data_IF_249312142559
#
_entry.id   IF_249312142559
#
_cell.length_a   1.000
_cell.length_b   1.000
_cell.length_c   1.000
_cell.angle_alpha   90.00
_cell.angle_beta   90.00
_cell.angle_gamma   90.00
#
_symmetry.space_group_name_H-M   'P 1'
#
loop_
_entity.id
_entity.type
_entity.pdbx_description
1 polymer ?
#
# COMPACT_ATOMS: atom_id res chain seq x y z
N UNK A 1 -8.44 15.32 5.07
CA UNK A 1 -8.12 15.34 3.71
C UNK A 1 -7.33 13.77 2.91
N UNK A 2 -8.11 13.30 2.68
CA UNK A 2 -7.83 12.36 1.77
C UNK A 2 -6.50 12.25 0.91
N UNK A 3 -5.44 12.30 1.28
CA UNK A 3 -4.36 11.99 0.57
C UNK A 3 -4.66 10.74 -0.59
N UNK A 4 -3.93 11.16 -1.91
CA UNK A 4 -4.27 9.63 -2.95
C UNK A 4 -3.30 9.12 -2.95
N UNK A 5 -2.58 9.46 -2.39
CA UNK A 5 -1.31 8.37 -2.12
C UNK A 5 -0.15 9.21 -3.04
N UNK A 6 0.80 8.51 -3.92
CA UNK A 6 2.14 9.20 -4.43
C UNK A 6 2.93 10.58 -3.07
N UNK A 7 2.42 9.73 -2.01
CA UNK A 7 3.38 10.57 -1.60
C UNK A 7 5.05 10.46 -0.98
N UNK A 8 6.07 10.83 -1.05
CA UNK A 8 6.95 10.04 -1.77
C UNK A 8 7.88 10.57 -0.17
N UNK A 9 7.99 9.00 0.83
CA UNK A 9 8.94 9.12 1.74
C UNK A 9 10.34 9.22 1.52
N UNK A 10 10.89 9.67 1.99
CA UNK A 10 12.97 9.54 2.06
C UNK A 10 13.16 9.41 2.92
N UNK A 11 13.62 7.94 3.51
CA UNK A 11 14.37 7.46 4.72
C UNK A 11 16.17 8.06 4.65
N UNK A 12 16.64 9.02 4.50
CA UNK A 12 17.80 9.09 4.51
C UNK A 12 19.13 8.31 5.40
N UNK A 13 18.31 7.68 6.68
CA UNK A 13 20.31 6.70 7.37
C UNK A 13 19.59 5.53 6.44
N UNK A 14 18.61 5.12 6.00
CA UNK A 14 18.74 3.95 4.64
C UNK A 14 18.72 3.94 3.34
N UNK A 15 18.64 4.83 3.12
CA UNK A 15 19.14 5.62 1.51
C UNK A 15 17.82 5.16 0.84
N UNK A 16 16.67 4.94 1.34
CA UNK A 16 15.50 4.42 0.10
C UNK A 16 14.37 5.37 0.23
N UNK A 17 13.65 5.21 -0.86
CA UNK A 17 12.35 6.05 -0.84
C UNK A 17 11.46 4.99 -0.75
N UNK A 18 9.95 5.24 -0.28
CA UNK A 18 8.64 5.05 -0.33
C UNK A 18 7.57 5.66 -0.98
N UNK A 19 6.89 5.52 -1.43
CA UNK A 19 5.54 5.77 -2.22
C UNK A 19 4.40 5.01 -1.61
N UNK A 20 3.58 6.21 -0.62
CA UNK A 20 2.42 6.23 -0.53
C UNK A 20 1.56 5.37 -1.46
N UNK A 21 0.63 4.50 -1.17
CA UNK A 21 -0.03 3.69 -1.99
C UNK A 21 -1.75 4.85 -2.19
N UNK A 22 -2.62 4.72 -3.16
CA UNK A 22 -3.98 5.28 -3.01
C UNK A 22 -4.76 4.44 -2.29
N UNK A 23 -5.52 5.05 -1.30
CA UNK A 23 -6.35 3.99 -0.53
C UNK A 23 -7.66 4.04 -1.08
N UNK A 24 -7.75 5.38 -2.07
CA UNK A 24 -9.37 5.20 -2.50
C UNK A 24 -10.03 4.28 -3.46
N UNK A 25 -11.48 3.84 -3.57
CA UNK A 25 -11.49 2.97 -4.17
C UNK A 25 -11.09 3.25 -5.85
N UNK A 26 -11.36 2.23 -6.49
CA UNK A 26 -11.22 2.49 -8.28
C UNK A 26 -12.89 2.36 -8.90
N UNK A 27 -12.54 2.16 -10.43
CA UNK A 27 -13.80 1.87 -11.05
C UNK A 27 -14.56 1.00 -10.56
N UNK A 28 -14.55 0.18 -9.72
CA UNK A 28 -15.24 -0.89 -9.48
C UNK A 28 -15.82 -1.21 -8.16
N UNK A 29 -15.28 0.48 -7.41
CA UNK A 29 -15.92 0.69 -6.29
C UNK A 29 -15.31 0.14 -4.83
N UNK A 30 -14.40 -0.38 -4.82
CA UNK A 30 -13.38 -1.45 -4.07
C UNK A 30 -12.29 -0.55 -3.76
N UNK A 31 -11.83 -0.46 -2.37
CA UNK A 31 -10.75 0.72 -2.22
C UNK A 31 -9.43 -0.31 -2.84
N UNK A 32 -8.52 0.85 -2.21
CA UNK A 32 -6.92 0.38 -2.38
C UNK A 32 -7.31 -0.44 -3.71
N UNK A 33 -7.78 0.40 -4.72
CA UNK A 33 -6.83 -0.13 -6.25
C UNK A 33 -7.93 -1.27 -6.53
N UNK A 34 -9.19 -1.70 -5.97
CA UNK A 34 -10.04 -2.34 -6.16
C UNK A 34 -9.56 -3.97 -5.43
N UNK A 35 -9.47 -4.25 -4.08
CA UNK A 35 -9.60 -4.67 -3.26
C UNK A 35 -10.60 -5.26 -2.83
N UNK A 36 -10.86 -6.53 -2.89
CA UNK A 36 -12.30 -6.98 -1.79
C UNK A 36 -11.57 -6.75 -0.26
N UNK A 37 -12.63 -7.57 0.45
CA UNK A 37 -12.96 -7.30 1.81
C UNK A 37 -11.99 -8.60 2.28
N UNK A 38 -11.77 -9.74 1.79
CA UNK A 38 -10.60 -10.76 2.31
C UNK A 38 -9.51 -10.68 1.69
N UNK A 39 -9.21 -10.05 0.55
CA UNK A 39 -7.92 -9.46 0.41
C UNK A 39 -7.37 -8.46 0.98
N UNK A 40 -8.27 -7.45 1.46
CA UNK A 40 -7.51 -6.44 2.44
C UNK A 40 -7.39 -6.76 4.00
N UNK A 41 -8.04 -7.84 4.36
CA UNK A 41 -8.48 -8.44 5.73
C UNK A 41 -6.67 -9.69 5.47
N UNK A 42 -6.65 -9.99 4.20
CA UNK A 42 -5.21 -10.67 4.18
C UNK A 42 -4.46 -9.93 4.28
N UNK A 43 -4.17 -8.99 3.74
CA UNK A 43 -2.94 -7.77 3.45
C UNK A 43 -2.92 -7.31 5.12
N UNK A 44 -4.04 -6.83 5.84
CA UNK A 44 -3.54 -6.42 6.93
C UNK A 44 -3.36 -7.23 8.13
N UNK A 45 -3.27 -8.69 7.90
CA UNK A 45 -3.06 -9.82 8.71
C UNK A 45 -1.21 -10.26 9.09
N UNK A 46 -1.25 -10.15 7.29
CA UNK A 46 -0.07 -10.56 7.05
C UNK A 46 1.51 -9.74 6.04
N UNK A 47 0.54 -8.49 6.21
CA UNK A 47 1.44 -7.83 5.82
C UNK A 47 1.78 -7.83 4.17
N UNK A 48 1.96 -8.94 3.48
CA UNK A 48 1.48 -9.22 2.35
C UNK A 48 0.90 -8.63 1.29
N UNK A 49 2.22 -8.42 0.27
CA UNK A 49 2.18 -7.15 -0.93
C UNK A 49 1.42 -7.97 -2.14
N UNK A 50 -0.19 -7.57 -2.13
CA UNK A 50 -0.59 -8.84 -3.13
C UNK A 50 -0.49 -8.19 -4.80
N UNK A 51 -0.07 -6.70 -5.19
CA UNK A 51 0.39 -6.19 -6.01
C UNK A 51 1.96 -5.87 -6.62
N UNK A 52 2.90 -6.82 -5.88
CA UNK A 52 3.63 -7.73 -6.05
C UNK A 52 4.72 -6.46 -6.87
N UNK A 53 4.94 -4.94 -5.90
CA UNK A 53 5.18 -4.00 -6.77
C UNK A 53 6.85 -4.34 -6.53
N UNK A 54 7.42 -4.56 -5.32
CA UNK A 54 8.64 -5.10 -4.48
C UNK A 54 8.98 -5.95 -5.08
N UNK A 55 10.12 -5.79 -6.19
CA UNK A 55 11.39 -7.33 -6.08
C UNK A 55 11.44 -7.76 -4.71
N UNK A 56 11.91 -9.01 -4.49
CA UNK A 56 12.68 -8.97 -3.63
C UNK A 56 13.58 -8.39 -3.15
N UNK A 57 14.11 -7.71 -1.42
CA UNK A 57 14.35 -6.98 -0.98
C UNK A 57 16.22 -7.25 -0.62
N UNK A 58 17.20 -7.47 -1.60
CA UNK A 58 18.22 -8.06 -1.27
C UNK A 58 19.20 -7.47 -0.37
N UNK A 59 19.02 -6.19 -0.45
CA UNK A 59 19.97 -4.94 -0.31
C UNK A 59 18.81 -3.84 0.72
N UNK A 60 19.05 -3.51 1.55
CA UNK A 60 18.43 -2.86 2.32
C UNK A 60 18.77 -1.01 2.08
N UNK A 61 17.98 0.00 2.02
CA UNK A 61 18.77 0.71 1.66
C UNK A 61 18.49 1.18 -0.08
N UNK A 62 17.61 0.41 -0.93
CA UNK A 62 17.22 1.07 -1.76
C UNK A 62 15.99 0.79 -2.07
N UNK A 63 15.68 1.84 -3.03
CA UNK A 63 14.19 1.96 -3.27
C UNK A 63 13.44 1.02 -3.41
N UNK A 64 12.10 1.06 -2.23
CA UNK A 64 11.46 0.14 -2.04
C UNK A 64 11.91 -0.81 -1.36
N UNK A 65 13.17 -0.82 -0.67
CA UNK A 65 13.84 -1.95 0.05
C UNK A 65 14.29 -1.04 1.51
N UNK A 66 13.33 -0.69 2.30
CA UNK A 66 13.83 -0.11 3.83
C UNK A 66 14.24 -0.22 4.64
N UNK A 67 13.15 -1.74 4.53
CA UNK A 67 13.51 -2.75 5.92
C UNK A 67 13.81 -4.15 5.53
N UNK A 68 14.86 -4.58 5.93
CA UNK A 68 15.54 -6.36 5.74
C UNK A 68 14.22 -7.39 6.00
N UNK A 69 13.33 -7.68 5.01
CA UNK A 69 12.17 -8.34 4.50
C UNK A 69 13.12 -10.19 4.96
N UNK A 70 12.71 -10.42 5.90
CA UNK A 70 13.00 -11.89 6.28
C UNK A 70 12.70 -12.87 5.63
N UNK A 71 12.85 -13.12 4.49
CA UNK A 71 13.36 -14.23 3.06
C UNK A 71 11.27 -13.93 2.32
N UNK A 72 11.21 -12.84 1.92
CA UNK A 72 9.75 -12.64 0.97
C UNK A 72 10.02 -11.14 1.02
N UNK A 73 10.45 -10.76 -0.26
CA UNK A 73 10.38 -8.77 -1.02
C UNK A 73 8.43 -8.60 -1.32
N UNK A 74 7.83 -9.80 -0.89
CA UNK A 74 6.45 -9.30 -0.93
C UNK A 74 5.93 -8.82 -0.16
N UNK A 75 6.35 -8.34 0.61
CA UNK A 75 5.96 -7.63 2.10
C UNK A 75 6.36 -5.79 1.96
N UNK A 76 4.56 -5.68 2.76
CA UNK A 76 4.60 -3.92 2.42
C UNK A 76 5.56 -3.44 3.57
N UNK A 77 6.52 -2.07 3.01
CA UNK A 77 7.22 -1.76 3.66
C UNK A 77 6.51 -0.29 4.58
N UNK A 78 7.16 -0.05 5.58
CA UNK A 78 7.12 0.97 6.76
C UNK A 78 5.56 1.05 7.09
N UNK A 79 4.71 0.26 6.44
CA UNK A 79 3.12 0.10 6.92
C UNK A 79 3.01 -0.69 7.81
N UNK A 80 2.79 -0.30 9.33
CA UNK A 80 2.77 -0.81 10.67
C UNK A 80 1.77 -2.16 10.63
N UNK A 81 1.57 -2.97 9.53
CA UNK A 81 0.74 -3.72 9.71
C UNK A 81 0.47 -4.54 10.88
N UNK A 82 2.09 -5.28 11.32
CA UNK A 82 2.06 -6.27 12.71
C UNK A 82 1.22 -5.50 14.02
N UNK A 83 0.78 -4.65 13.74
CA UNK A 83 -0.01 -3.35 15.00
C UNK A 83 -1.55 -3.72 14.06
N UNK A 84 -1.66 -3.23 13.18
CA UNK A 84 -2.83 -4.05 12.04
C UNK A 84 -3.66 -4.99 12.33
N UNK A 85 -2.74 -6.56 12.27
CA UNK A 85 -2.91 -7.84 12.49
C UNK A 85 -3.58 -8.10 14.04
N UNK A 86 -3.56 -7.57 14.49
CA UNK A 86 -4.24 -7.89 16.13
C UNK A 86 -6.06 -6.96 16.17
N UNK A 87 -5.95 -6.11 14.65
CA UNK A 87 -7.40 -5.42 15.16
C UNK A 87 -8.60 -6.73 15.16
N UNK A 88 -9.94 -6.90 15.97
CA UNK A 88 -10.54 -7.61 15.02
C UNK A 88 -11.10 -7.60 13.85
N UNK A 89 -11.92 -9.11 13.24
CA UNK A 89 -12.54 -8.46 11.75
C UNK A 89 -13.35 -7.49 11.27
N UNK A 90 -14.31 -7.22 12.48
CA UNK A 90 -15.06 -6.26 12.99
C UNK A 90 -14.76 -4.87 12.58
N UNK A 91 -13.37 -4.61 13.38
CA UNK A 91 -12.86 -3.37 13.10
C UNK A 91 -12.34 -3.19 11.73
N UNK A 92 -11.46 -3.85 11.14
CA UNK A 92 -11.04 -4.62 9.60
C UNK A 92 -12.24 -4.04 8.71
N UNK A 93 -13.16 -4.92 8.93
CA UNK A 93 -14.33 -4.54 7.67
C UNK A 93 -14.89 -2.85 8.00
N UNK A 94 -14.71 -2.41 9.09
CA UNK A 94 -15.30 -1.20 9.28
C UNK A 94 -14.29 -0.15 8.53
N UNK A 95 -12.96 -0.27 8.62
CA UNK A 95 -11.90 0.20 8.17
C UNK A 95 -12.52 0.39 6.63
N UNK A 96 -12.50 -1.24 5.75
CA UNK A 96 -12.57 -1.26 4.89
C UNK A 96 -14.14 -0.94 4.45
N UNK A 97 -14.85 -0.80 5.30
CA UNK A 97 -16.52 0.04 4.55
C UNK A 97 -16.25 1.70 4.44
N UNK A 98 -15.28 2.20 5.55
CA UNK A 98 -14.97 3.86 5.47
C UNK A 98 -13.86 3.82 4.25
N UNK A 99 -12.69 3.00 3.57
CA UNK A 99 -12.49 3.30 2.57
C UNK A 99 -13.10 2.94 1.16
N UNK A 100 -13.97 2.39 0.95
CA UNK A 100 -14.95 2.33 0.40
C UNK A 100 -15.84 3.26 -0.11
N UNK A 101 -16.44 3.45 1.25
CA UNK A 101 -17.23 4.70 1.03
C UNK A 101 -16.46 6.44 0.32
N UNK A 102 -15.49 6.48 0.35
CA UNK A 102 -14.75 7.49 0.11
C UNK A 102 -14.78 7.92 -1.15
N UNK A 103 -15.13 9.02 -2.23
CA UNK A 103 -14.99 9.17 -3.21
C UNK A 103 -13.38 8.51 -3.69
N UNK A 104 -13.36 8.00 -5.32
CA UNK A 104 -12.29 7.56 -6.27
C UNK A 104 -11.34 8.90 -6.27
N UNK A 105 -10.76 9.08 -6.18
CA UNK A 105 -9.24 9.86 -6.44
C UNK A 105 -8.34 9.68 -7.66
N UNK A 106 -8.77 9.30 -8.83
CA UNK A 106 -7.46 9.25 -9.76
C UNK A 106 -5.77 9.62 -9.81
N UNK A 107 -5.39 8.61 -9.59
CA UNK A 107 -3.77 9.06 -9.31
C UNK A 107 -2.97 8.96 -10.81
N UNK A 108 -2.78 9.88 -11.00
CA UNK A 108 -1.35 10.33 -12.27
C UNK A 108 -0.08 10.22 -11.39
N UNK A 109 1.07 9.34 -12.14
CA UNK A 109 1.99 9.39 -11.56
C UNK A 109 2.82 10.85 -11.73
N UNK A 110 3.25 11.62 -11.21
CA UNK A 110 4.07 13.13 -11.26
C UNK A 110 5.26 13.07 -11.52
N UNK A 111 5.95 12.15 -11.32
CA UNK A 111 7.51 12.16 -12.15
C UNK A 111 7.25 10.43 -12.30
N UNK A 112 8.80 11.13 -14.00
CA UNK A 112 9.27 9.82 -14.75
C UNK A 112 10.74 9.73 -13.69
N UNK A 113 10.11 7.84 -13.41
CA UNK A 113 11.58 7.45 -12.61
C UNK A 113 10.95 6.78 -11.03
N UNK A 114 10.09 7.47 -10.63
CA UNK A 114 9.76 6.73 -9.29
C UNK A 114 8.79 5.54 -9.41
N UNK A 115 9.16 4.88 -8.14
CA UNK A 115 8.45 3.10 -8.13
C UNK A 115 7.22 3.38 -9.03
N UNK A 116 7.00 1.87 -9.59
CA UNK A 116 5.84 1.40 -9.92
C UNK A 116 4.63 1.52 -8.83
N UNK A 117 3.51 2.48 -9.37
CA UNK A 117 2.49 2.89 -8.48
C UNK A 117 1.20 1.88 -9.03
N UNK A 118 0.43 1.60 -7.70
CA UNK A 118 -0.68 1.00 -8.02
C UNK A 118 -1.43 2.33 -8.93
N UNK A 119 -1.85 2.20 -10.29
CA UNK A 119 -2.75 3.33 -10.80
C UNK A 119 -4.11 2.99 -10.24
N UNK A 120 -4.85 4.19 -9.89
CA UNK A 120 -6.39 4.04 -9.52
C UNK A 120 -7.24 4.90 -10.49
N UNK A 121 -7.74 4.13 -11.17
CA UNK A 121 -8.61 4.55 -12.17
C UNK A 121 -10.07 4.72 -11.86
N UNK A 122 -10.50 6.22 -12.11
CA UNK A 122 -11.97 6.30 -11.32
C UNK A 122 -13.09 5.87 -12.67
N UNK A 123 -13.02 5.87 -13.89
CA UNK A 123 -13.41 5.38 -14.95
C UNK A 123 -12.81 4.24 -15.68
#
# INVERSE_FOLDING_TARGET
MCSPGGTNFAFPVVGGVIQSRNLTPDKTGLPEGGRTLEEFITIMRTGKDLDHIHPPCPTVGTDGCILPTVGDGDLLQVMPWPFFANLSDYDLRAIYEFLKAIPCIAYTPGTPGLLPVVYNTCK
#
